data_IF_731667566221
#
_entry.id   IF_731667566221
#
_cell.length_a   1.000
_cell.length_b   1.000
_cell.length_c   1.000
_cell.angle_alpha   90.00
_cell.angle_beta   90.00
_cell.angle_gamma   90.00
#
_symmetry.space_group_name_H-M   'P 1'
#
loop_
_entity.id
_entity.type
_entity.pdbx_description
1 polymer ?
#
# COMPACT_ATOMS: atom_id res chain seq x y z
N UNK A 1 -8.92 0.87 -9.49
CA UNK A 1 -8.26 0.35 -8.33
C UNK A 1 -7.87 -1.11 -8.84
N UNK A 2 -6.82 -1.68 -8.63
CA UNK A 2 -6.00 -3.03 -8.84
C UNK A 2 -6.18 -3.72 -7.85
N UNK A 3 -6.44 -4.97 -7.92
CA UNK A 3 -6.11 -5.84 -6.94
C UNK A 3 -5.49 -5.71 -5.26
N UNK A 4 -4.51 -5.04 -5.92
CA UNK A 4 -3.75 -5.02 -4.43
C UNK A 4 -4.17 -3.78 -3.83
N UNK A 5 -4.26 -2.87 -4.16
CA UNK A 5 -5.20 -1.13 -3.93
C UNK A 5 -5.80 -1.92 -2.66
N UNK A 6 -7.04 -2.14 -3.40
CA UNK A 6 -8.42 -3.11 -2.88
C UNK A 6 -8.29 -4.32 -1.73
N UNK A 7 -6.72 -5.17 -1.32
CA UNK A 7 -6.50 -5.62 -0.34
C UNK A 7 -5.89 -4.80 0.93
N UNK A 8 -5.45 -3.66 0.51
CA UNK A 8 -4.33 -2.67 1.59
C UNK A 8 -6.15 -1.52 1.87
N UNK A 9 -6.79 -1.40 1.11
CA UNK A 9 -8.10 -0.59 1.18
C UNK A 9 -9.11 -1.34 2.03
N UNK A 10 -9.16 -2.72 2.04
CA UNK A 10 -9.58 -4.02 2.87
C UNK A 10 -8.98 -4.01 3.99
N UNK A 11 -7.85 -4.31 4.13
CA UNK A 11 -6.95 -3.99 5.92
C UNK A 11 -7.27 -3.37 6.28
N UNK A 12 -6.88 -1.48 5.58
CA UNK A 12 -6.87 -0.36 6.47
C UNK A 12 -8.54 -0.63 6.93
N UNK A 13 -9.55 -1.04 6.73
CA UNK A 13 -10.97 -0.51 6.22
C UNK A 13 -11.34 -1.31 7.68
N UNK A 14 -11.70 -2.73 7.64
CA UNK A 14 -11.76 -4.19 8.59
C UNK A 14 -10.72 -4.34 9.27
N UNK A 15 -9.35 -4.29 9.26
CA UNK A 15 -8.46 -4.48 10.59
C UNK A 15 -8.02 -3.24 11.08
N UNK A 16 -7.63 -1.94 10.72
CA UNK A 16 -7.48 -0.66 11.32
C UNK A 16 -8.54 -0.10 11.48
N UNK A 17 -9.78 -0.49 10.98
CA UNK A 17 -11.21 0.37 11.36
C UNK A 17 -11.35 1.78 10.67
N UNK A 18 -10.60 1.94 10.12
CA UNK A 18 -10.44 3.23 8.97
C UNK A 18 -11.77 3.56 8.34
N UNK A 19 -12.04 4.80 8.49
CA UNK A 19 -12.87 4.87 6.85
C UNK A 19 -11.93 5.81 6.08
N UNK A 20 -12.27 5.00 4.52
CA UNK A 20 -11.26 5.17 3.48
C UNK A 20 -12.15 5.63 1.81
N UNK A 21 -10.52 6.37 1.03
CA UNK A 21 -11.10 6.87 0.07
C UNK A 21 -10.11 6.51 -0.84
N UNK A 22 -10.19 5.61 -1.89
CA UNK A 22 -9.32 5.00 -2.58
C UNK A 22 -9.56 5.93 -4.19
N UNK A 23 -8.69 5.64 -5.27
CA UNK A 23 -8.12 5.79 -6.11
C UNK A 23 -8.53 7.32 -6.55
N UNK A 24 -8.32 8.18 -6.08
CA UNK A 24 -7.91 9.55 -6.13
C UNK A 24 -7.76 10.14 -7.58
N UNK A 25 -8.43 10.82 -8.43
CA UNK A 25 -7.42 11.23 -9.52
C UNK A 25 -7.01 12.77 -9.13
N UNK A 26 -5.86 12.96 -9.83
CA UNK A 26 -5.06 14.10 -9.48
C UNK A 26 -4.82 14.46 -11.26
N UNK A 27 -5.04 15.82 -11.37
CA UNK A 27 -4.18 16.79 -12.43
C UNK A 27 -2.97 16.32 -12.70
N UNK A 28 -2.48 16.32 -13.86
CA UNK A 28 -1.54 15.81 -14.54
C UNK A 28 -1.13 14.47 -14.62
N UNK A 29 -1.90 13.20 -15.29
CA UNK A 29 -2.11 12.24 -14.66
C UNK A 29 -1.76 11.47 -13.39
N UNK A 30 -1.56 12.32 -12.40
CA UNK A 30 -1.35 11.46 -11.18
C UNK A 30 -2.78 11.17 -10.46
N UNK A 31 -2.20 10.18 -9.20
CA UNK A 31 -3.16 9.12 -8.91
C UNK A 31 -2.70 9.21 -7.40
N UNK A 32 -3.56 9.30 -6.20
CA UNK A 32 -3.58 8.72 -5.16
C UNK A 32 -4.25 7.58 -5.00
N UNK A 33 -3.33 6.39 -4.34
CA UNK A 33 -3.95 5.25 -4.41
C UNK A 33 -5.07 5.48 -3.34
N UNK A 34 -4.53 5.73 -2.21
CA UNK A 34 -5.78 5.45 -0.97
C UNK A 34 -5.52 6.53 0.02
N UNK A 35 -6.63 7.37 0.06
CA UNK A 35 -6.42 8.21 2.08
C UNK A 35 -7.58 7.27 2.64
N UNK A 36 -6.79 7.44 3.83
CA UNK A 36 -7.49 6.77 5.37
C UNK A 36 -7.85 7.84 6.28
N UNK A 37 -8.60 7.32 7.06
CA UNK A 37 -8.34 8.32 8.59
C UNK A 37 -8.90 7.02 9.55
N UNK A 38 -8.52 7.23 10.64
CA UNK A 38 -9.11 6.47 11.94
C UNK A 38 -10.08 7.90 12.65
N UNK A 39 -11.40 6.95 12.55
CA UNK A 39 -12.26 7.71 13.34
C UNK A 39 -12.34 7.91 14.93
N UNK A 40 -11.51 7.65 15.37
CA UNK A 40 -11.40 7.18 16.98
C UNK A 40 -10.23 8.29 17.00
N UNK A 41 -8.97 8.21 16.56
CA UNK A 41 -7.92 8.71 16.89
C UNK A 41 -8.04 10.35 16.17
N UNK A 42 -8.50 10.43 15.24
CA UNK A 42 -7.94 11.11 13.94
C UNK A 42 -6.74 11.33 12.79
N UNK A 43 -6.01 9.94 13.48
CA UNK A 43 -4.85 9.54 12.38
C UNK A 43 -5.13 9.46 11.08
N UNK A 44 -4.34 9.89 9.80
CA UNK A 44 -4.63 10.39 8.23
C UNK A 44 -3.75 9.60 8.20
N UNK A 45 -4.07 8.80 7.16
CA UNK A 45 -2.44 8.08 6.26
C UNK A 45 -3.70 8.32 4.94
N UNK A 46 -1.91 8.66 4.28
CA UNK A 46 -2.04 8.97 2.66
C UNK A 46 -1.27 7.45 2.39
N UNK A 47 -2.14 6.76 1.77
CA UNK A 47 -1.27 5.08 1.32
C UNK A 47 -1.03 4.76 -0.03
N UNK A 48 0.28 5.06 -0.01
CA UNK A 48 0.32 4.24 -1.81
C UNK A 48 0.97 2.67 -1.96
N UNK A 49 0.90 2.11 -2.75
CA UNK A 49 1.24 0.70 -3.42
C UNK A 49 1.78 0.35 -4.29
N UNK A 50 3.27 -0.76 -4.07
CA UNK A 50 4.14 -1.12 -4.89
C UNK A 50 4.41 -2.31 -4.26
N UNK A 51 3.58 -3.03 -5.15
CA UNK A 51 3.38 -4.44 -4.51
C UNK A 51 3.52 -5.47 -6.44
N UNK A 52 4.50 -5.90 -6.30
CA UNK A 52 4.72 -6.60 -7.54
C UNK A 52 4.96 -8.25 -7.34
N UNK A 53 4.68 -9.15 -7.91
CA UNK A 53 4.43 -10.71 -7.29
C UNK A 53 6.09 -10.84 -8.68
N UNK A 54 6.53 -10.41 -9.30
CA UNK A 54 7.45 -10.68 -9.93
C UNK A 54 9.08 -10.61 -8.95
N UNK A 55 9.58 -11.51 -8.88
CA UNK A 55 11.19 -12.27 -7.86
C UNK A 55 11.54 -11.13 -8.31
N UNK A 56 12.36 -10.36 -9.35
CA UNK A 56 13.03 -9.57 -9.74
C UNK A 56 12.70 -8.03 -9.44
N UNK A 57 11.36 -7.77 -8.94
CA UNK A 57 11.08 -6.01 -8.67
C UNK A 57 10.00 -6.26 -7.71
N UNK A 58 9.92 -7.51 -6.68
CA UNK A 58 8.88 -7.60 -5.95
C UNK A 58 9.11 -6.48 -4.52
N UNK A 59 10.75 -6.08 -4.61
CA UNK A 59 10.88 -5.20 -3.17
C UNK A 59 11.32 -4.18 -3.40
N UNK A 60 11.41 -2.97 -2.69
CA UNK A 60 11.56 -1.47 -2.76
C UNK A 60 12.74 -1.30 -2.63
N UNK A 61 13.86 -0.45 -3.52
CA UNK A 61 14.85 -0.61 -3.49
C UNK A 61 15.21 1.20 -3.16
N UNK A 62 16.58 1.58 -2.49
CA UNK A 62 16.88 3.22 -2.72
C UNK A 62 17.92 3.25 -3.47
N UNK A 63 17.70 2.50 -4.99
CA UNK A 63 18.66 2.92 -5.97
C UNK A 63 17.81 4.60 -6.29
N UNK A 64 19.01 4.85 -7.10
CA UNK A 64 18.93 6.46 -7.44
C UNK A 64 17.63 6.49 -8.87
N UNK A 65 16.70 7.08 -8.13
CA UNK A 65 15.29 7.45 -8.91
C UNK A 65 15.62 8.44 -10.33
N UNK A 66 15.01 8.36 -11.28
CA UNK A 66 15.38 9.21 -12.20
C UNK A 66 14.51 9.37 -13.09
N UNK A 67 13.72 10.94 -13.08
CA UNK A 67 12.68 11.24 -14.05
C UNK A 67 13.11 10.91 -15.57
N UNK A 68 13.88 10.60 -16.36
CA UNK A 68 14.25 10.14 -17.52
C UNK A 68 14.21 9.08 -17.75
N UNK A 69 15.26 7.78 -16.46
CA UNK A 69 14.80 6.73 -16.82
C UNK A 69 13.58 6.38 -16.51
N UNK A 70 12.32 7.09 -15.92
CA UNK A 70 11.03 6.57 -15.42
C UNK A 70 10.27 6.59 -17.65
N UNK A 71 10.95 7.62 -18.14
CA UNK A 71 10.37 7.58 -19.61
C UNK A 71 10.51 6.58 -20.43
N UNK A 72 11.71 6.15 -20.16
CA UNK A 72 12.50 4.99 -20.61
C UNK A 72 11.71 3.50 -20.58
N UNK A 73 10.56 3.30 -21.41
CA UNK A 73 9.93 1.77 -20.85
C UNK A 73 10.22 0.44 -20.61
N UNK A 74 11.74 0.79 -20.81
CA UNK A 74 12.31 -0.79 -19.98
C UNK A 74 12.89 -0.20 -18.56
N UNK A 75 13.41 0.73 -18.46
CA UNK A 75 13.98 0.96 -17.13
C UNK A 75 12.24 1.92 -15.88
N UNK A 76 11.44 1.57 -16.27
CA UNK A 76 10.08 2.47 -16.05
C UNK A 76 9.72 1.37 -14.62
N UNK A 77 9.81 0.00 -15.22
CA UNK A 77 9.60 -0.99 -14.17
C UNK A 77 10.90 -1.08 -12.63
N UNK A 78 11.80 -0.66 -12.92
CA UNK A 78 12.82 -0.38 -12.12
C UNK A 78 12.99 0.80 -11.46
N UNK A 79 12.23 1.76 -12.25
CA UNK A 79 12.29 3.07 -11.58
C UNK A 79 11.39 3.13 -10.32
N UNK A 80 9.59 2.57 -11.08
CA UNK A 80 8.22 2.65 -10.14
C UNK A 80 8.82 1.90 -8.95
N UNK A 81 9.77 0.74 -8.48
CA UNK A 81 9.95 0.36 -7.31
C UNK A 81 11.30 1.01 -6.41
N UNK A 82 11.70 2.27 -6.79
CA UNK A 82 12.58 2.90 -5.71
C UNK A 82 11.68 4.29 -4.76
N UNK A 83 12.25 3.88 -3.59
CA UNK A 83 12.29 4.84 -2.78
C UNK A 83 11.89 6.59 -3.22
N UNK A 84 12.75 6.73 -4.12
CA UNK A 84 12.83 8.32 -4.56
C UNK A 84 11.22 8.62 -5.48
N UNK A 85 11.20 7.44 -6.01
CA UNK A 85 10.19 7.33 -7.14
C UNK A 85 8.88 8.01 -6.35
N UNK A 86 8.22 6.97 -5.05
CA UNK A 86 7.41 7.38 -4.03
C UNK A 86 7.45 8.72 -3.45
N UNK A 87 8.49 8.98 -3.16
CA UNK A 87 8.69 10.37 -2.18
C UNK A 87 8.15 11.79 -3.28
N UNK A 88 9.17 11.47 -4.62
CA UNK A 88 9.13 12.46 -5.26
C UNK A 88 7.55 12.57 -6.67
N UNK A 89 7.01 11.10 -7.15
CA UNK A 89 6.21 11.66 -7.30
C UNK A 89 4.40 11.03 -6.99
N UNK A 90 4.78 10.25 -5.88
CA UNK A 90 3.78 9.64 -4.97
C UNK A 90 3.37 10.55 -3.86
N UNK A 91 4.05 11.57 -3.26
CA UNK A 91 4.23 11.96 -2.43
C UNK A 91 4.32 13.72 -2.28
N UNK A 92 5.30 13.67 -2.85
CA UNK A 92 6.16 15.08 -3.28
C UNK A 92 5.54 15.79 -4.78
N UNK A 93 4.56 15.18 -5.81
CA UNK A 93 4.32 15.94 -6.53
C UNK A 93 3.09 16.88 -6.45
N UNK A 94 3.19 18.58 -6.76
CA UNK A 94 2.44 19.48 -6.53
C UNK A 94 1.07 19.26 -7.19
N UNK A 95 0.34 18.58 -7.61
CA UNK A 95 -0.79 18.09 -8.22
C UNK A 95 -1.50 17.20 -6.98
N UNK A 96 -0.69 16.52 -6.53
CA UNK A 96 -1.04 15.32 -5.57
C UNK A 96 -0.98 15.94 -4.08
N UNK A 97 -0.16 16.86 -4.16
CA UNK A 97 -0.11 18.08 -2.73
C UNK A 97 -1.46 18.73 -2.62
N UNK A 98 -1.46 19.52 -3.90
CA UNK A 98 -3.28 20.27 -4.03
C UNK A 98 -4.04 19.46 -3.92
N UNK A 99 -4.42 17.90 -4.43
CA UNK A 99 -5.33 17.03 -4.40
C UNK A 99 -5.42 16.72 -3.04
N UNK A 100 -4.62 16.43 -1.90
CA UNK A 100 -4.41 15.99 -0.95
C UNK A 100 -5.06 17.36 0.40
N UNK A 101 -4.99 18.50 -0.09
CA UNK A 101 -5.11 19.50 0.66
C UNK A 101 -6.84 19.83 0.18
N UNK A 102 -7.87 19.04 -0.68
CA UNK A 102 -9.01 19.33 -0.92
C UNK A 102 -9.62 18.18 0.26
N UNK A 103 -9.14 17.22 0.47
CA UNK A 103 -9.95 16.05 1.82
C UNK A 103 -9.11 16.79 3.07
N UNK A 104 -8.46 18.09 3.50
CA UNK A 104 -7.64 18.09 4.34
C UNK A 104 -6.55 17.84 4.95
N UNK A 105 -5.81 16.57 4.42
CA UNK A 105 -4.50 16.47 4.32
C UNK A 105 -3.63 17.79 4.23
N UNK A 106 -3.22 17.94 5.06
CA UNK A 106 -1.72 18.96 5.16
C UNK A 106 -0.57 18.46 5.93
N UNK A 107 0.35 19.39 5.64
CA UNK A 107 1.77 18.97 5.53
C UNK A 107 1.91 18.74 7.35
N UNK A 108 2.27 17.63 8.20
CA UNK A 108 2.78 17.58 9.61
C UNK A 108 1.18 16.83 9.75
N UNK A 109 -0.14 16.80 9.22
CA UNK A 109 -1.07 16.15 9.78
C UNK A 109 -1.52 14.69 9.18
N UNK A 110 -0.72 14.19 8.79
CA UNK A 110 -0.74 12.97 7.86
C UNK A 110 0.59 12.07 8.36
N UNK A 111 0.36 10.61 7.81
CA UNK A 111 1.55 9.87 7.89
C UNK A 111 1.44 9.38 6.33
N UNK A 112 2.74 8.98 5.75
CA UNK A 112 2.78 8.76 4.57
C UNK A 112 3.29 7.40 4.35
N UNK A 113 2.87 6.24 3.82
CA UNK A 113 2.79 5.42 3.99
C UNK A 113 3.23 4.47 2.73
N UNK A 114 4.34 3.33 2.45
CA UNK A 114 4.31 2.87 1.32
C UNK A 114 4.24 1.33 1.46
N UNK A 115 3.23 0.61 1.26
CA UNK A 115 2.87 -1.12 0.94
C UNK A 115 3.61 -1.86 0.01
N UNK A 116 4.25 -2.31 0.38
CA UNK A 116 5.27 -3.08 -0.78
C UNK A 116 5.81 -4.52 -0.21
N UNK A 117 6.05 -5.48 -1.27
CA UNK A 117 6.01 -6.78 -1.32
C UNK A 117 7.74 -7.05 -0.45
N UNK A 118 7.91 -6.56 0.62
CA UNK A 118 9.04 -6.08 1.87
C UNK A 118 10.15 -5.13 0.72
N UNK A 119 11.37 -5.05 1.60
CA UNK A 119 12.19 -3.94 0.91
C UNK A 119 13.72 -4.63 0.76
N UNK A 120 14.92 -4.06 0.37
CA UNK A 120 16.16 -4.03 -0.17
C UNK A 120 16.47 -3.22 1.47
N UNK A 121 18.01 -3.79 2.14
CA UNK A 121 18.75 -3.66 3.24
C UNK A 121 19.27 -1.81 3.26
N UNK A 122 18.74 -0.95 4.21
CA UNK A 122 19.01 -0.02 4.20
C UNK A 122 17.91 1.14 3.90
N UNK A 123 17.03 0.36 3.15
CA UNK A 123 16.12 1.17 2.65
C UNK A 123 14.69 1.96 4.02
N UNK A 124 14.73 1.07 5.23
CA UNK A 124 14.03 1.30 5.63
C UNK A 124 14.54 2.58 6.80
N UNK A 125 15.25 2.68 6.81
CA UNK A 125 16.40 3.89 7.69
C UNK A 125 16.24 5.07 6.85
N UNK A 126 16.54 4.43 5.20
CA UNK A 126 16.04 5.83 4.40
C UNK A 126 14.35 6.27 4.25
N UNK A 127 13.22 5.56 4.22
CA UNK A 127 12.05 5.90 4.25
C UNK A 127 11.80 6.52 5.45
N UNK A 128 12.45 5.96 6.52
CA UNK A 128 12.30 7.12 7.97
C UNK A 128 12.96 8.57 8.20
N UNK A 129 13.75 8.17 7.50
CA UNK A 129 14.68 9.73 6.97
C UNK A 129 13.86 10.89 6.61
N UNK A 130 13.18 10.12 5.58
CA UNK A 130 12.09 11.06 4.57
C UNK A 130 10.63 11.48 5.15
N UNK A 131 10.64 10.43 6.58
CA UNK A 131 9.37 10.81 6.88
C UNK A 131 8.17 9.87 6.42
N UNK A 132 8.84 8.47 5.98
CA UNK A 132 7.44 7.51 5.19
C UNK A 132 7.98 6.49 5.90
N UNK A 133 6.76 5.77 6.36
CA UNK A 133 6.33 4.45 6.54
C UNK A 133 6.30 3.42 5.75
N UNK A 134 7.11 2.42 6.30
CA UNK A 134 6.71 1.25 5.00
C UNK A 134 6.15 -0.30 5.83
N UNK A 135 4.93 -0.26 5.14
CA UNK A 135 4.22 -1.26 5.72
C UNK A 135 4.77 -2.65 4.48
N UNK A 136 4.87 -3.66 4.87
CA UNK A 136 4.67 -5.41 4.39
C UNK A 136 3.75 -5.69 4.13
N UNK A 137 3.15 -6.07 2.54
CA UNK A 137 2.29 -6.11 2.34
C UNK A 137 1.94 -7.67 2.53
N UNK A 138 2.97 -8.48 2.98
CA UNK A 138 2.41 -9.92 3.38
C UNK A 138 2.02 -9.70 4.82
N UNK A 139 2.42 -8.45 5.83
CA UNK A 139 2.03 -9.07 7.22
C UNK A 139 0.93 -8.46 7.28
N UNK A 140 -0.06 -7.51 5.98
CA UNK A 140 -1.75 -7.41 6.17
C UNK A 140 -1.92 -8.47 5.76
N UNK A 141 -1.86 -9.32 4.82
CA UNK A 141 -2.66 -10.72 4.45
C UNK A 141 -2.55 -11.43 5.69
N UNK A 142 -1.25 -11.59 6.31
CA UNK A 142 -1.24 -12.43 7.20
C UNK A 142 -2.82 -11.83 8.67
N UNK A 143 -2.54 -10.55 8.81
CA UNK A 143 -3.33 -9.78 9.55
C UNK A 143 -4.79 -10.02 9.67
N UNK A 144 -5.56 -9.96 8.12
CA UNK A 144 -6.57 -10.41 7.09
C UNK A 144 -6.75 -11.55 8.10
N UNK A 145 -6.28 -12.58 7.93
CA UNK A 145 -6.31 -14.18 7.57
C UNK A 145 -6.89 -14.39 9.10
N UNK A 146 -5.66 -13.85 10.13
CA UNK A 146 -6.24 -14.03 11.53
C UNK A 146 -7.33 -13.68 12.22
N UNK A 147 -7.40 -12.13 11.56
CA UNK A 147 -8.68 -11.49 12.22
C UNK A 147 -10.48 -12.62 11.18
N UNK A 148 -10.10 -13.52 10.03
CA UNK A 148 -11.20 -14.41 9.73
C UNK A 148 -11.02 -15.47 10.98
N UNK A 149 -10.09 -16.01 11.64
CA UNK A 149 -10.11 -16.74 12.66
C UNK A 149 -10.85 -16.21 13.76
N UNK A 150 -10.00 -14.83 14.39
CA UNK A 150 -10.94 -14.39 15.49
C UNK A 150 -12.51 -13.93 15.34
N UNK A 151 -12.80 -13.21 14.16
CA UNK A 151 -13.65 -13.10 14.05
C UNK A 151 -15.17 -14.09 13.33
N UNK A 152 -16.19 -14.28 13.74
CA UNK A 152 -17.13 -15.07 12.96
C UNK A 152 -18.34 -14.44 12.04
N UNK A 153 -18.07 -13.43 12.00
CA UNK A 153 -18.71 -11.99 11.40
C UNK A 153 -18.32 -12.55 9.82
N UNK A 154 -19.72 -12.16 8.88
CA UNK A 154 -19.95 -12.59 7.76
C UNK A 154 -19.17 -11.23 6.98
N UNK A 155 -18.14 -11.62 6.50
CA UNK A 155 -17.28 -9.84 5.77
C UNK A 155 -18.18 -9.67 4.41
N UNK A 156 -18.80 -9.16 4.31
CA UNK A 156 -19.88 -8.74 2.94
C UNK A 156 -19.08 -7.93 1.81
N UNK A 157 -17.71 -7.70 2.32
CA UNK A 157 -16.67 -7.34 1.37
C UNK A 157 -16.21 -8.27 0.34
N UNK A 158 -16.35 -8.18 -0.82
CA UNK A 158 -15.90 -9.45 -2.07
C UNK A 158 -14.28 -9.49 -1.75
N UNK A 159 -13.83 -8.44 -1.18
CA UNK A 159 -12.05 -8.96 -1.10
C UNK A 159 -11.86 -9.97 -0.63
N UNK A 160 -12.52 -9.51 0.79
CA UNK A 160 -12.63 -10.37 1.88
C UNK A 160 -12.80 -11.62 2.03
N UNK A 161 -13.98 -11.57 1.69
CA UNK A 161 -14.71 -13.07 0.94
C UNK A 161 -14.25 -13.89 0.53
N UNK A 162 -13.28 -13.11 -0.54
CA UNK A 162 -12.24 -14.14 -1.94
C UNK A 162 -11.65 -14.54 -0.77
N UNK A 163 -10.90 -14.19 -0.07
CA UNK A 163 -9.86 -14.08 0.77
C UNK A 163 -9.56 -15.14 1.73
N UNK A 164 -10.93 -14.74 2.17
CA UNK A 164 -11.53 -16.06 3.63
C UNK A 164 -11.76 -17.09 2.73
N UNK A 165 -12.75 -17.14 1.84
CA UNK A 165 -12.99 -18.54 1.35
C UNK A 165 -11.44 -19.15 0.21
N UNK A 166 -10.20 -18.31 -0.11
CA UNK A 166 -9.05 -19.17 -0.79
C UNK A 166 -8.55 -20.02 0.80
N UNK A 167 -8.78 -19.22 1.73
CA UNK A 167 -7.67 -19.36 2.81
C UNK A 167 -8.20 -20.84 3.29
N UNK A 168 -9.98 -20.76 3.62
CA UNK A 168 -10.63 -21.87 3.83
C UNK A 168 -10.49 -22.90 3.11
N UNK A 169 -10.04 -22.76 1.73
CA UNK A 169 -9.99 -23.77 0.71
C UNK A 169 -8.60 -24.80 1.07
N UNK A 170 -7.43 -23.74 1.14
CA UNK A 170 -6.28 -24.54 1.72
C UNK A 170 -5.97 -25.42 2.77
N UNK A 171 -6.83 -24.66 4.07
CA UNK A 171 -7.09 -25.59 5.42
C UNK A 171 -8.06 -26.29 5.38
N UNK A 172 -8.68 -26.93 4.62
CA UNK A 172 -9.55 -28.12 4.56
C UNK A 172 -8.86 -28.96 3.46
N UNK A 173 -8.06 -28.38 2.99
CA UNK A 173 -7.33 -29.74 1.92
C UNK A 173 -5.98 -30.32 2.59
N UNK A 174 -5.67 -29.35 3.95
CA UNK A 174 -4.47 -30.28 4.27
C UNK A 174 -3.14 -29.48 3.69
N UNK A 175 -3.09 -28.37 3.10
CA UNK A 175 -2.27 -27.88 2.34
C UNK A 175 -0.93 -27.04 3.20
N UNK A 176 0.14 -27.44 3.92
CA UNK A 176 1.08 -26.48 4.48
C UNK A 176 0.89 -25.07 3.66
N UNK A 177 1.04 -24.06 5.15
CA UNK A 177 1.36 -22.51 4.69
C UNK A 177 2.33 -22.99 3.44
N UNK A 178 2.66 -21.84 2.37
CA UNK A 178 3.27 -21.72 1.48
C UNK A 178 4.31 -21.01 2.10
N UNK A 179 5.49 -21.44 2.62
CA UNK A 179 6.41 -21.31 3.25
C UNK A 179 7.47 -19.76 2.95
N UNK A 180 7.69 -19.25 4.22
CA UNK A 180 7.85 -17.93 4.28
C UNK A 180 9.55 -17.32 3.67
#
# INVERSE_FOLDING_TARGET
>A
METTERIVEAYVRYVEGCATIPNIRCDGQMEIDLLAINPVTLDRYHIESGVSVSGSYSKLTNHPYSPDALKQRVKQAGQRRTLGYFRDRKFGDPHVLSKLSDYGFKDGNYRKIIVTWGWCAGVDEAARRDGIELWDFRDLIHKIAQRFTDDRTYFGDDTLRTLHLFARARSEKGEAPLDA
#
